data_IF_218944247440
#
_entry.id   IF_218944247440
#
_cell.length_a   1.000
_cell.length_b   1.000
_cell.length_c   1.000
_cell.angle_alpha   90.00
_cell.angle_beta   90.00
_cell.angle_gamma   90.00
#
_symmetry.space_group_name_H-M   'P 1'
#
loop_
_entity.id
_entity.type
_entity.pdbx_description
1 polymer ?
#
# COMPACT_ATOMS: atom_id res chain seq x y z
N UNK A 1 3.23 2.37 -37.13
CA UNK A 1 4.04 1.89 -36.00
C UNK A 1 3.76 2.06 -34.55
N UNK A 2 2.92 1.93 -33.78
CA UNK A 2 3.13 2.31 -32.46
C UNK A 2 4.38 2.52 -31.48
N UNK A 3 4.40 3.30 -30.81
CA UNK A 3 5.77 2.78 -29.47
C UNK A 3 5.31 2.23 -28.48
N UNK A 4 5.65 1.36 -27.89
CA UNK A 4 5.71 1.01 -26.76
C UNK A 4 5.04 1.46 -26.21
N UNK A 5 3.87 1.92 -25.02
CA UNK A 5 3.47 2.66 -23.88
C UNK A 5 4.26 2.11 -22.84
N UNK A 6 5.05 2.71 -22.23
CA UNK A 6 5.62 2.92 -21.25
C UNK A 6 4.73 3.37 -19.72
N UNK A 7 4.51 2.35 -19.10
CA UNK A 7 3.14 2.11 -18.03
C UNK A 7 4.15 2.09 -16.78
N UNK A 8 4.66 3.09 -15.94
CA UNK A 8 4.97 3.30 -14.64
C UNK A 8 3.88 3.53 -13.71
N UNK A 9 4.68 2.53 -12.55
CA UNK A 9 4.09 2.83 -11.12
C UNK A 9 4.97 3.32 -10.14
N UNK A 10 4.44 4.64 -9.28
CA UNK A 10 5.11 4.68 -8.50
C UNK A 10 5.80 4.56 -7.23
N UNK A 11 6.40 3.97 -6.04
CA UNK A 11 6.14 3.97 -5.27
C UNK A 11 6.60 5.13 -3.84
N UNK A 12 6.30 5.43 -3.35
CA UNK A 12 6.27 6.74 -2.38
C UNK A 12 5.87 6.68 -1.19
N UNK A 13 6.13 7.70 -0.05
CA UNK A 13 5.65 8.00 1.02
C UNK A 13 5.47 9.44 1.12
N UNK A 14 5.07 9.96 2.80
CA UNK A 14 5.32 11.38 3.10
C UNK A 14 6.56 12.23 2.75
N UNK A 15 7.29 11.51 2.59
CA UNK A 15 9.27 11.75 2.07
C UNK A 15 8.85 12.24 0.66
N UNK A 16 8.00 11.98 0.10
CA UNK A 16 8.57 12.53 -1.19
C UNK A 16 6.95 13.33 -1.54
N UNK A 17 7.09 14.71 -2.74
CA UNK A 17 6.45 15.74 -2.68
C UNK A 17 5.98 15.43 -3.76
N UNK A 18 4.37 15.78 -3.82
CA UNK A 18 3.69 15.98 -5.09
C UNK A 18 3.11 17.24 -5.07
N UNK A 19 3.62 17.83 -6.44
CA UNK A 19 2.85 19.32 -6.84
C UNK A 19 1.67 18.77 -7.34
N UNK A 20 1.54 18.21 -8.15
CA UNK A 20 0.17 17.83 -9.01
C UNK A 20 0.30 16.40 -9.47
N UNK A 21 -0.94 16.06 -9.94
CA UNK A 21 -1.34 14.46 -9.91
C UNK A 21 -1.67 14.51 -11.63
N UNK A 22 -2.07 15.83 -12.03
CA UNK A 22 -2.14 16.03 -13.12
C UNK A 22 -1.04 15.66 -13.96
N UNK A 23 0.28 16.13 -13.82
CA UNK A 23 1.88 16.21 -14.27
C UNK A 23 2.31 15.02 -13.55
N UNK A 24 2.13 13.77 -12.37
CA UNK A 24 2.56 12.62 -12.72
C UNK A 24 1.54 11.77 -13.71
N UNK A 25 0.46 11.83 -13.98
CA UNK A 25 -0.30 11.30 -15.26
C UNK A 25 0.47 11.55 -16.21
N UNK A 26 1.07 13.13 -16.81
CA UNK A 26 1.40 13.48 -18.24
C UNK A 26 2.62 12.70 -18.18
N UNK A 27 3.48 12.38 -17.19
CA UNK A 27 4.93 11.63 -16.81
C UNK A 27 4.53 10.15 -17.40
N UNK A 28 3.73 9.45 -17.44
CA UNK A 28 3.27 8.04 -17.67
C UNK A 28 3.36 7.32 -16.33
N UNK A 29 2.67 8.17 -15.28
CA UNK A 29 2.54 7.13 -14.44
C UNK A 29 1.43 6.82 -14.15
N UNK A 30 0.95 5.44 -14.28
CA UNK A 30 -0.31 5.07 -14.02
C UNK A 30 -1.42 4.78 -13.09
N UNK A 31 0.02 4.57 -12.01
CA UNK A 31 -0.59 4.37 -10.37
C UNK A 31 0.69 4.62 -9.51
N UNK A 32 -0.07 4.14 -8.22
CA UNK A 32 1.17 4.93 -7.26
C UNK A 32 0.77 3.47 -5.95
N UNK A 33 1.76 3.52 -5.83
CA UNK A 33 1.86 2.33 -4.50
C UNK A 33 2.24 3.37 -2.83
N UNK A 34 1.11 3.60 -2.19
CA UNK A 34 1.80 5.01 -1.15
C UNK A 34 1.98 4.21 0.14
N UNK A 35 3.04 4.64 0.90
CA UNK A 35 3.44 4.05 2.17
C UNK A 35 2.12 4.43 3.20
N UNK A 36 1.34 3.36 3.81
CA UNK A 36 0.33 3.41 5.11
C UNK A 36 0.37 3.67 6.04
N UNK A 37 1.22 2.54 6.20
CA UNK A 37 1.51 1.99 7.85
C UNK A 37 3.31 1.48 8.27
N UNK A 38 3.28 1.55 9.63
CA UNK A 38 4.39 0.89 9.57
C UNK A 38 4.46 0.32 11.15
N UNK A 39 4.97 -0.96 11.29
CA UNK A 39 4.78 -1.28 12.47
C UNK A 39 3.09 -1.85 13.30
N UNK A 40 3.12 -1.50 14.42
CA UNK A 40 1.51 -1.64 15.36
C UNK A 40 1.07 -0.27 14.82
N UNK A 41 1.81 0.34 15.11
CA UNK A 41 0.88 2.19 15.60
C UNK A 41 0.92 2.97 14.27
N UNK A 42 2.06 3.28 13.57
CA UNK A 42 2.30 4.51 12.80
C UNK A 42 1.69 4.22 11.40
N UNK A 43 1.44 5.48 11.35
CA UNK A 43 0.41 6.13 10.00
C UNK A 43 0.97 6.85 9.10
N UNK A 44 1.32 6.62 8.38
CA UNK A 44 1.58 7.67 7.13
C UNK A 44 0.53 8.69 6.78
N UNK A 45 1.25 9.94 7.46
CA UNK A 45 0.04 11.25 7.36
C UNK A 45 -0.46 11.62 6.03
N UNK A 46 0.00 11.18 5.02
CA UNK A 46 -0.08 11.50 3.57
C UNK A 46 -0.93 10.91 2.86
N UNK A 47 -1.32 9.42 3.98
CA UNK A 47 -1.80 8.31 2.68
C UNK A 47 -3.27 8.70 2.44
N UNK A 48 -4.23 8.63 3.27
CA UNK A 48 -5.57 9.35 3.19
C UNK A 48 -5.58 10.40 1.99
N UNK A 49 -5.29 11.46 2.32
CA UNK A 49 -5.65 12.23 1.29
C UNK A 49 -4.98 12.37 0.00
N UNK A 50 -4.27 11.96 -0.22
CA UNK A 50 -3.28 11.30 -1.35
C UNK A 50 -3.93 10.38 -2.06
N UNK A 51 -4.80 9.24 -1.35
CA UNK A 51 -5.18 8.16 -1.91
C UNK A 51 -6.45 8.50 -2.97
N UNK A 52 -7.33 9.54 -2.11
CA UNK A 52 -8.64 10.29 -2.42
C UNK A 52 -8.38 11.03 -3.56
N UNK A 53 -7.10 12.03 -3.90
CA UNK A 53 -6.60 12.40 -4.69
C UNK A 53 -6.30 12.11 -5.73
N UNK A 54 -5.21 11.06 -5.48
CA UNK A 54 -4.69 10.32 -6.89
C UNK A 54 -5.91 9.33 -7.42
N UNK A 55 -7.30 8.98 -6.64
CA UNK A 55 -7.90 7.97 -7.23
C UNK A 55 -8.89 9.15 -7.86
N UNK A 56 -9.54 10.58 -7.58
CA UNK A 56 -9.94 11.43 -8.11
C UNK A 56 -9.05 11.38 -9.93
N UNK A 57 -8.01 11.31 -9.49
CA UNK A 57 -7.15 12.01 -10.66
C UNK A 57 -7.09 10.89 -11.81
N UNK A 58 -7.56 9.75 -11.39
CA UNK A 58 -8.32 8.48 -12.59
C UNK A 58 -6.61 7.36 -12.22
N UNK A 59 -5.76 7.56 -11.28
CA UNK A 59 -4.38 7.05 -11.15
C UNK A 59 -5.24 5.26 -10.43
N UNK A 60 -4.47 4.31 -10.56
CA UNK A 60 -4.72 2.98 -10.02
C UNK A 60 -3.82 2.96 -8.40
N UNK A 61 -3.92 2.71 -7.75
CA UNK A 61 -4.02 3.10 -6.12
C UNK A 61 -3.12 1.57 -5.55
N UNK A 62 -2.50 1.72 -4.83
CA UNK A 62 -1.84 0.26 -3.29
C UNK A 62 -1.51 0.85 -2.58
N UNK A 63 -1.28 0.45 -1.46
CA UNK A 63 -0.93 0.95 -0.10
C UNK A 63 0.09 0.04 0.30
N UNK A 64 1.13 0.13 1.03
CA UNK A 64 2.21 -1.20 1.68
C UNK A 64 2.46 -0.24 3.24
N UNK A 65 2.96 -2.00 3.26
CA UNK A 65 2.69 -1.57 5.36
C UNK A 65 4.01 -1.54 5.40
N UNK A 66 4.96 -1.08 5.96
CA UNK A 66 6.70 -1.15 6.32
C UNK A 66 6.61 -1.48 7.70
N UNK A 67 7.01 -3.02 7.14
CA UNK A 67 7.26 -4.28 8.42
C UNK A 67 8.03 -4.14 9.50
N UNK A 68 8.12 -4.66 10.82
CA UNK A 68 9.02 -4.88 11.39
C UNK A 68 8.81 -6.38 12.50
N UNK A 69 9.64 -6.62 13.80
CA UNK A 69 9.39 -7.66 14.14
C UNK A 69 8.17 -7.70 15.40
N UNK A 70 7.77 -6.86 15.14
CA UNK A 70 6.16 -6.36 16.21
C UNK A 70 5.19 -7.59 16.02
N UNK A 71 4.32 -7.69 17.01
CA UNK A 71 3.08 -8.46 16.74
C UNK A 71 2.70 -8.20 15.26
N UNK A 72 2.97 -9.88 14.99
CA UNK A 72 1.59 -9.43 13.17
C UNK A 72 0.58 -9.10 13.02
N UNK A 73 -0.52 -9.82 13.89
CA UNK A 73 -1.52 -9.64 14.24
C UNK A 73 -2.06 -8.04 14.22
N UNK A 74 -1.04 -7.16 15.30
CA UNK A 74 -1.43 -5.90 15.61
C UNK A 74 -0.87 -4.84 14.32
N UNK A 75 0.17 -5.45 13.42
CA UNK A 75 0.53 -4.38 12.21
C UNK A 75 -0.38 -4.86 11.32
N UNK A 76 -1.19 -6.13 10.89
CA UNK A 76 -2.06 -6.64 10.37
C UNK A 76 -3.54 -5.70 10.58
N UNK A 77 -3.75 -5.24 11.62
CA UNK A 77 -4.53 -4.38 12.14
C UNK A 77 -4.40 -2.99 11.94
N UNK A 78 -2.97 -2.52 12.40
CA UNK A 78 -3.09 -1.06 11.89
C UNK A 78 -3.12 -1.00 10.42
N UNK A 79 -2.36 -1.70 9.27
CA UNK A 79 -2.55 -1.67 8.13
C UNK A 79 -4.04 -1.29 7.36
N UNK A 80 -4.85 -2.61 7.84
CA UNK A 80 -6.08 -2.58 7.50
C UNK A 80 -7.09 -1.65 8.02
N UNK A 81 -6.85 -0.92 9.31
CA UNK A 81 -7.68 -0.34 9.56
C UNK A 81 -7.79 1.51 8.73
N UNK A 82 -5.70 1.68 8.57
CA UNK A 82 -5.79 2.66 7.48
C UNK A 82 -6.12 2.93 6.45
N UNK A 83 -5.76 1.62 5.60
CA UNK A 83 -6.40 1.10 4.17
C UNK A 83 -8.22 1.04 4.14
N UNK A 84 -8.59 0.15 4.96
CA UNK A 84 -9.79 -0.49 4.06
C UNK A 84 -9.29 -1.76 3.58
N UNK A 85 -10.60 -2.38 3.32
CA UNK A 85 -10.47 -3.77 2.96
C UNK A 85 -11.05 -3.68 1.02
N UNK A 86 -10.67 -3.85 0.16
CA UNK A 86 -11.59 -3.43 -0.84
C UNK A 86 -10.50 -4.50 -2.18
N UNK A 87 -11.72 -4.70 -3.18
CA UNK A 87 -10.64 -5.45 -4.26
C UNK A 87 -10.24 -4.70 -5.43
N UNK A 88 -10.07 -2.91 -4.94
CA UNK A 88 -9.43 -2.26 -6.14
C UNK A 88 -8.22 -2.20 -6.04
N UNK A 89 -7.84 -1.78 -4.36
CA UNK A 89 -6.51 -1.36 -3.93
C UNK A 89 -5.66 -2.50 -4.23
N UNK A 90 -4.20 -2.25 -4.17
CA UNK A 90 -3.21 -3.44 -4.52
C UNK A 90 -2.61 -3.19 -2.76
N UNK A 91 -2.41 -4.33 -2.28
CA UNK A 91 -1.84 -4.28 -1.12
C UNK A 91 -0.49 -4.76 -1.04
N UNK A 92 0.75 -4.50 -0.68
CA UNK A 92 2.30 -4.90 -0.43
C UNK A 92 2.57 -4.39 0.80
N UNK A 93 3.26 -5.71 1.26
CA UNK A 93 4.49 -5.79 2.14
C UNK A 93 5.71 -5.09 2.04
N UNK A 94 6.42 -4.14 2.25
CA UNK A 94 7.49 -3.72 2.56
C UNK A 94 8.31 -4.74 3.25
N UNK A 95 9.32 -5.66 2.81
CA UNK A 95 9.83 -6.19 3.66
C UNK A 95 11.30 -6.44 3.76
N UNK A 96 11.75 -5.46 4.49
CA UNK A 96 13.53 -5.12 4.58
C UNK A 96 13.97 -4.89 6.15
N UNK A 97 15.43 -4.99 6.27
CA UNK A 97 15.96 -4.28 6.93
C UNK A 97 15.42 -3.43 8.04
N UNK A 98 15.00 -4.14 9.48
CA UNK A 98 14.69 -2.30 10.33
C UNK A 98 15.64 -1.59 10.45
N UNK A 99 15.95 -0.45 10.36
CA UNK A 99 16.79 0.57 10.51
C UNK A 99 17.24 0.44 11.91
N UNK A 100 16.03 0.05 13.29
CA UNK A 100 16.24 0.11 14.44
C UNK A 100 16.71 -1.52 14.95
N UNK A 101 16.50 -2.34 13.77
CA UNK A 101 17.31 -3.57 14.28
C UNK A 101 15.85 -4.82 14.28
N UNK A 102 15.19 -4.45 14.74
CA UNK A 102 13.98 -5.06 14.73
C UNK A 102 12.91 -5.51 13.69
N UNK A 103 14.05 -6.60 12.85
CA UNK A 103 13.33 -6.56 11.40
C UNK A 103 12.39 -8.11 11.54
N UNK A 104 11.52 -7.77 10.71
CA UNK A 104 10.26 -8.92 10.25
C UNK A 104 11.05 -10.39 10.38
N UNK A 105 11.02 -11.56 10.65
CA UNK A 105 11.34 -12.62 10.14
C UNK A 105 10.70 -12.88 8.98
N UNK A 106 10.90 -14.15 7.73
CA UNK A 106 10.24 -14.58 7.12
C UNK A 106 8.58 -15.48 7.07
N UNK A 107 8.89 -16.32 8.52
CA UNK A 107 7.76 -17.29 8.77
C UNK A 107 6.55 -15.56 9.15
N UNK A 108 7.25 -14.73 9.66
CA UNK A 108 5.94 -13.68 10.33
C UNK A 108 6.00 -12.86 9.15
N UNK A 109 6.64 -12.39 8.18
CA UNK A 109 6.15 -12.38 6.48
C UNK A 109 5.01 -12.93 5.90
N UNK A 110 5.17 -14.17 5.75
CA UNK A 110 4.64 -15.07 5.19
C UNK A 110 3.02 -15.15 5.83
N UNK A 111 3.15 -14.88 7.27
CA UNK A 111 2.17 -15.25 8.01
C UNK A 111 1.18 -13.77 7.76
N UNK A 112 1.86 -12.08 7.59
CA UNK A 112 1.32 -11.11 7.55
C UNK A 112 0.54 -11.46 6.15
N UNK A 113 0.93 -11.57 4.88
CA UNK A 113 0.38 -11.79 3.77
C UNK A 113 -0.61 -13.04 3.72
N UNK A 114 -0.77 -13.72 4.64
CA UNK A 114 -1.51 -14.48 4.73
C UNK A 114 -2.94 -13.91 5.41
N UNK A 115 -2.53 -13.33 6.28
CA UNK A 115 -3.93 -12.80 6.64
C UNK A 115 -4.51 -11.99 6.14
N UNK A 116 -3.45 -11.04 5.60
CA UNK A 116 -4.26 -9.73 4.75
C UNK A 116 -4.74 -10.82 2.79
N UNK A 117 -4.70 -11.52 2.96
CA UNK A 117 -4.78 -12.66 1.66
C UNK A 117 -6.56 -12.86 2.56
N UNK A 118 -6.67 -13.10 3.02
CA UNK A 118 -7.92 -13.97 4.09
C UNK A 118 -9.02 -12.39 4.14
N UNK A 119 -8.66 -11.72 4.67
CA UNK A 119 -9.09 -10.44 4.91
C UNK A 119 -9.80 -9.99 3.79
N UNK A 120 -8.90 -10.00 2.50
CA UNK A 120 -9.17 -9.91 1.56
C UNK A 120 -10.72 -10.50 0.46
N UNK A 121 -10.22 -11.50 0.72
CA UNK A 121 -10.93 -12.65 0.40
C UNK A 121 -12.46 -12.95 0.74
N UNK A 122 -12.48 -12.71 2.07
CA UNK A 122 -13.84 -12.41 3.11
C UNK A 122 -14.48 -11.51 2.27
N UNK A 123 -14.26 -10.20 2.30
CA UNK A 123 -14.96 -8.71 1.69
C UNK A 123 -15.18 -9.44 0.21
N UNK A 124 -14.74 -10.03 -0.96
CA UNK A 124 -14.95 -10.28 -2.33
C UNK A 124 -15.93 -11.31 -2.29
N UNK A 125 -16.01 -11.89 -0.86
CA UNK A 125 -17.21 -13.23 -0.82
C UNK A 125 -18.25 -12.47 -0.30
N UNK A 126 -18.13 -11.53 0.74
CA UNK A 126 -19.43 -10.45 0.82
C UNK A 126 -19.90 -9.82 -0.03
N UNK A 127 -19.61 -9.25 -1.41
CA UNK A 127 -19.75 -8.83 -2.31
C UNK A 127 -20.29 -9.27 -3.46
N UNK A 128 -20.40 -10.70 -3.58
CA UNK A 128 -20.87 -11.77 -4.02
C UNK A 128 -22.17 -12.42 -3.71
N UNK A 129 -22.58 -12.31 -2.84
CA UNK A 129 -24.17 -12.98 -2.03
C UNK A 129 -25.21 -12.17 -2.87
#
# INVERSE_FOLDING_TARGET
>A
MSEPINRKVLDISHHNGIDSWAQVKDAGIVGIIHKATEGTSYVDDQYLSRARDALNAGLLWGAYHFANGSNVQDQVENFLRTVGVDDETLYALDWEDDPNGNTMNVGEAQDFLERIAREIGRASCRERV
#
